data_IF_362779915807
#
_entry.id   IF_362779915807
#
_cell.length_a   1.000
_cell.length_b   1.000
_cell.length_c   1.000
_cell.angle_alpha   90.00
_cell.angle_beta   90.00
_cell.angle_gamma   90.00
#
_symmetry.space_group_name_H-M   'P 1'
#
loop_
_entity.id
_entity.type
_entity.pdbx_description
1 polymer ?
#
# COMPACT_ATOMS: atom_id res chain seq x y z
N UNK A 1 -9.28 30.71 -5.90
CA UNK A 1 -9.70 29.01 -5.65
C UNK A 1 -8.47 28.50 -5.42
N UNK A 2 -8.85 28.61 -4.03
CA UNK A 2 -7.99 27.62 -3.28
C UNK A 2 -7.85 26.41 -3.36
N UNK A 3 -6.20 26.20 -4.32
CA UNK A 3 -5.73 24.63 -4.25
C UNK A 3 -5.76 23.88 -3.03
N UNK A 4 -6.48 22.64 -2.65
CA UNK A 4 -6.68 22.13 -1.54
C UNK A 4 -5.72 21.70 -0.70
N UNK A 5 -4.53 22.13 -1.14
CA UNK A 5 -2.82 21.74 -1.14
C UNK A 5 -2.67 22.36 0.18
N UNK A 6 -2.38 22.25 1.56
CA UNK A 6 -1.54 23.33 2.14
C UNK A 6 0.01 23.33 1.88
N UNK A 7 0.72 24.06 1.31
CA UNK A 7 2.05 23.96 1.09
C UNK A 7 2.99 24.55 2.57
N UNK A 8 3.53 23.69 3.24
CA UNK A 8 4.40 23.32 4.80
C UNK A 8 5.65 23.82 4.19
N UNK A 9 6.54 24.74 5.12
CA UNK A 9 7.99 24.97 4.33
C UNK A 9 8.62 24.14 5.73
N UNK A 10 7.99 23.39 6.59
CA UNK A 10 8.88 22.69 7.61
C UNK A 10 9.53 21.38 7.48
N UNK A 11 10.30 21.03 8.43
CA UNK A 11 10.94 20.09 8.24
C UNK A 11 10.41 18.79 8.76
N UNK A 12 10.43 18.05 7.89
CA UNK A 12 9.29 17.28 8.10
C UNK A 12 8.96 16.69 9.23
N UNK A 13 7.81 16.33 10.13
CA UNK A 13 7.95 16.13 11.78
C UNK A 13 8.75 14.64 11.74
N UNK A 14 8.14 13.38 10.52
CA UNK A 14 8.88 12.31 10.92
C UNK A 14 10.43 12.52 11.35
N UNK A 15 11.27 13.38 10.35
CA UNK A 15 12.88 13.08 10.50
C UNK A 15 13.52 13.79 11.86
N UNK A 16 12.17 14.51 12.93
CA UNK A 16 12.78 15.12 14.30
C UNK A 16 12.02 14.37 14.95
N UNK A 17 11.24 13.25 15.00
CA UNK A 17 10.53 12.59 15.45
C UNK A 17 11.45 11.13 16.10
N UNK A 18 12.27 11.04 14.61
CA UNK A 18 13.00 9.88 14.37
C UNK A 18 14.18 9.60 15.23
N UNK A 19 14.89 11.62 14.83
CA UNK A 19 16.17 11.99 15.51
C UNK A 19 16.23 11.58 16.94
N UNK A 20 14.72 12.09 17.52
CA UNK A 20 14.79 12.41 19.05
C UNK A 20 14.48 11.14 19.73
N UNK A 21 13.78 10.08 19.09
CA UNK A 21 13.41 8.51 19.02
C UNK A 21 14.42 7.60 19.46
N UNK A 22 15.28 7.64 18.56
CA UNK A 22 16.90 7.37 18.11
C UNK A 22 18.14 7.96 19.42
N UNK A 23 17.73 8.80 19.58
CA UNK A 23 18.49 9.35 20.77
C UNK A 23 17.85 8.69 22.45
N UNK A 24 16.47 8.72 22.67
CA UNK A 24 15.80 8.75 24.06
C UNK A 24 16.01 6.87 24.46
N UNK A 25 15.84 6.54 22.99
CA UNK A 25 15.22 4.58 22.73
C UNK A 25 16.46 4.10 21.64
N UNK A 26 17.74 4.43 22.25
CA UNK A 26 18.97 3.62 20.86
C UNK A 26 18.49 2.40 20.66
N UNK A 27 17.94 1.57 21.93
CA UNK A 27 17.60 0.13 21.57
C UNK A 27 16.98 -0.35 20.76
N UNK A 28 16.14 0.52 19.70
CA UNK A 28 15.11 0.56 18.53
C UNK A 28 15.98 -0.07 17.48
N UNK A 29 16.84 0.51 17.52
CA UNK A 29 18.39 -0.40 16.64
C UNK A 29 18.53 -1.59 16.06
N UNK A 30 18.08 -2.40 17.52
CA UNK A 30 17.68 -4.03 17.40
C UNK A 30 17.26 -4.68 16.43
N UNK A 31 15.74 -3.82 16.05
CA UNK A 31 14.77 -3.94 15.12
C UNK A 31 14.97 -3.13 13.41
N UNK A 32 16.43 -2.95 12.99
CA UNK A 32 16.86 -2.84 11.86
C UNK A 32 17.18 -3.72 10.66
N UNK A 33 16.91 -5.19 11.29
CA UNK A 33 17.01 -6.23 10.52
C UNK A 33 16.03 -6.34 9.76
N UNK A 34 16.29 -6.94 8.18
CA UNK A 34 15.51 -7.53 7.43
C UNK A 34 14.70 -8.54 8.15
N UNK A 35 13.19 -9.39 7.67
CA UNK A 35 12.96 -10.63 8.26
C UNK A 35 12.57 -11.36 7.31
N UNK A 36 13.39 -12.24 7.44
CA UNK A 36 13.45 -13.21 5.87
C UNK A 36 11.92 -14.36 5.83
N UNK A 37 11.68 -14.57 7.03
CA UNK A 37 10.18 -15.45 7.12
C UNK A 37 9.46 -14.58 6.25
N UNK A 38 9.50 -13.04 5.99
CA UNK A 38 8.62 -12.93 5.06
C UNK A 38 8.25 -13.16 3.48
N UNK A 39 9.70 -13.94 3.01
CA UNK A 39 9.55 -15.10 1.91
C UNK A 39 8.78 -15.78 2.22
N UNK A 40 8.70 -16.58 3.25
CA UNK A 40 7.88 -17.50 3.44
C UNK A 40 6.02 -17.11 3.27
N UNK A 41 5.82 -15.94 3.59
CA UNK A 41 4.23 -15.53 3.80
C UNK A 41 4.08 -14.97 1.80
N UNK A 42 4.94 -14.50 1.30
CA UNK A 42 5.27 -14.45 -0.13
C UNK A 42 4.74 -15.46 -0.68
N UNK A 43 5.45 -16.20 -0.72
CA UNK A 43 4.99 -17.37 -1.22
C UNK A 43 3.94 -18.83 -1.00
N UNK A 44 3.50 -18.30 -0.05
CA UNK A 44 2.32 -18.67 0.49
C UNK A 44 1.20 -18.15 -0.08
N UNK A 45 1.16 -16.84 0.09
CA UNK A 45 0.45 -15.92 -0.70
C UNK A 45 -0.25 -15.69 -1.97
N UNK A 46 0.83 -15.97 -2.42
CA UNK A 46 1.05 -16.50 -4.72
C UNK A 46 0.43 -17.73 -4.65
N UNK A 47 0.83 -18.88 -3.85
CA UNK A 47 0.34 -20.25 -4.17
C UNK A 47 -1.04 -20.17 -3.74
N UNK A 48 -1.61 -19.86 -2.52
CA UNK A 48 -3.03 -19.22 -1.95
C UNK A 48 -3.74 -18.88 -3.14
N UNK A 49 -2.95 -17.35 -3.77
CA UNK A 49 -3.95 -17.10 -4.82
C UNK A 49 -3.87 -17.78 -6.00
N UNK A 50 -2.99 -18.87 -6.78
CA UNK A 50 -3.28 -19.31 -7.90
C UNK A 50 -3.80 -20.69 -7.66
N UNK A 51 -3.90 -21.49 -6.45
CA UNK A 51 -4.45 -22.49 -5.91
C UNK A 51 -6.28 -22.19 -5.98
N UNK A 52 -6.63 -20.67 -5.10
CA UNK A 52 -7.83 -20.80 -5.40
C UNK A 52 -8.50 -19.84 -6.85
N UNK A 53 -7.34 -19.09 -7.66
CA UNK A 53 -7.68 -19.20 -8.85
C UNK A 53 -7.88 -20.50 -10.04
N UNK A 54 -6.73 -22.00 -9.51
CA UNK A 54 -7.29 -22.94 -10.41
C UNK A 54 -8.76 -23.70 -9.76
N UNK A 55 -9.55 -23.45 -8.62
CA UNK A 55 -10.87 -23.93 -8.10
C UNK A 55 -12.04 -23.02 -8.48
N UNK A 56 -11.41 -21.73 -9.02
CA UNK A 56 -12.63 -20.76 -9.62
C UNK A 56 -12.63 -21.04 -11.16
N UNK A 57 -12.18 -21.79 -11.70
CA UNK A 57 -11.72 -21.63 -13.17
C UNK A 57 -13.56 -22.11 -14.18
N UNK A 58 -13.96 -23.01 -13.28
CA UNK A 58 -15.68 -23.32 -13.66
C UNK A 58 -16.05 -22.83 -13.16
N UNK A 59 -16.14 -21.93 -11.95
CA UNK A 59 -17.17 -21.06 -11.30
C UNK A 59 -17.71 -20.15 -11.55
N UNK A 60 -19.53 -19.96 -11.53
CA UNK A 60 -19.90 -18.89 -12.11
C UNK A 60 -19.12 -17.18 -11.39
N UNK A 61 -19.58 -16.26 -12.38
CA UNK A 61 -19.19 -14.81 -12.52
C UNK A 61 -19.30 -14.67 -10.70
N UNK A 62 -20.50 -14.53 -10.28
CA UNK A 62 -20.63 -14.63 -8.71
C UNK A 62 -19.67 -14.58 -7.90
N UNK A 63 -19.59 -15.85 -8.50
CA UNK A 63 -18.76 -16.77 -7.21
C UNK A 63 -17.66 -16.22 -7.49
N UNK A 64 -17.13 -15.86 -8.41
CA UNK A 64 -15.87 -15.28 -8.91
C UNK A 64 -15.52 -13.81 -7.85
N UNK A 65 -16.62 -12.88 -8.39
CA UNK A 65 -16.23 -11.83 -7.70
C UNK A 65 -16.24 -11.33 -6.22
N UNK A 66 -17.01 -12.26 -5.52
CA UNK A 66 -17.69 -13.17 -4.27
C UNK A 66 -16.31 -13.60 -3.69
N UNK A 67 -15.62 -14.42 -4.08
CA UNK A 67 -14.58 -14.92 -3.78
C UNK A 67 -13.42 -13.92 -4.16
N UNK A 68 -12.99 -13.12 -5.03
CA UNK A 68 -12.07 -12.17 -4.74
C UNK A 68 -12.37 -11.14 -3.85
N UNK A 69 -13.65 -10.43 -3.81
CA UNK A 69 -14.09 -9.21 -2.48
C UNK A 69 -13.92 -10.22 -1.38
N UNK A 70 -14.18 -10.87 -0.91
CA UNK A 70 -14.30 -11.53 0.64
C UNK A 70 -12.69 -12.39 0.85
N UNK A 71 -11.96 -12.61 0.01
CA UNK A 71 -10.69 -14.01 0.16
C UNK A 71 -9.44 -13.00 -0.69
N UNK A 72 -9.63 -12.87 -1.78
CA UNK A 72 -8.89 -12.73 -2.77
C UNK A 72 -8.34 -11.29 -2.38
N UNK A 73 -8.89 -10.22 -1.65
CA UNK A 73 -8.45 -8.69 -1.48
C UNK A 73 -7.94 -9.09 -0.74
N UNK A 74 -8.37 -9.38 0.82
CA UNK A 74 -7.30 -9.40 1.58
C UNK A 74 -5.80 -10.22 1.13
N UNK A 75 -5.91 -11.44 0.49
CA UNK A 75 -4.60 -11.86 0.28
C UNK A 75 -3.81 -10.69 -0.90
N UNK A 76 -4.29 -10.46 -1.60
CA UNK A 76 -3.56 -9.37 -2.69
C UNK A 76 -3.26 -8.46 -1.87
N UNK A 77 -4.52 -7.33 -1.16
CA UNK A 77 -3.72 -6.17 -0.26
C UNK A 77 -2.49 -6.32 0.71
N UNK A 78 -2.16 -8.00 1.17
CA UNK A 78 -1.12 -8.56 2.15
C UNK A 78 0.12 -8.62 1.28
N UNK A 79 -0.20 -9.27 0.13
CA UNK A 79 1.15 -9.04 -1.43
C UNK A 79 1.44 -8.10 -1.36
N UNK A 80 0.58 -6.67 -1.26
CA UNK A 80 1.13 -5.42 -1.55
C UNK A 80 2.03 -4.67 -0.57
N UNK A 81 1.61 -4.93 0.37
CA UNK A 81 2.80 -4.96 1.95
C UNK A 81 3.71 -5.49 1.73
N UNK A 82 4.06 -6.73 1.15
CA UNK A 82 5.48 -7.14 1.26
C UNK A 82 6.09 -6.66 0.17
N UNK A 83 5.26 -6.46 -1.09
CA UNK A 83 6.22 -5.27 -1.82
C UNK A 83 6.71 -4.24 -1.41
N UNK A 84 5.78 -3.68 -0.02
CA UNK A 84 6.63 -2.62 0.15
C UNK A 84 7.76 -2.77 1.27
N UNK A 85 7.49 -3.52 1.77
CA UNK A 85 8.49 -4.05 2.43
C UNK A 85 10.35 -4.37 1.65
N UNK A 86 9.69 -5.12 0.47
CA UNK A 86 10.91 -5.50 -0.20
C UNK A 86 11.36 -4.07 -1.10
N UNK A 87 10.56 -3.04 -1.36
CA UNK A 87 10.94 -1.87 -1.52
C UNK A 87 11.73 -1.08 -1.04
N UNK A 88 11.35 -1.11 0.59
CA UNK A 88 12.59 -0.65 1.49
C UNK A 88 14.03 -1.48 2.16
N UNK A 89 13.59 -3.03 1.03
CA UNK A 89 14.70 -4.02 1.59
C UNK A 89 14.83 -4.50 2.70
N UNK A 90 13.40 -4.71 3.38
CA UNK A 90 13.34 -5.43 4.47
C UNK A 90 13.20 -6.72 4.62
N UNK A 91 12.75 -7.39 3.91
CA UNK A 91 12.64 -8.97 3.38
C UNK A 91 14.06 -9.70 3.84
N UNK A 92 15.28 -9.47 2.82
CA UNK A 92 16.35 -9.86 3.05
C UNK A 92 17.33 -8.58 2.85
N UNK A 93 18.86 -8.77 2.99
CA UNK A 93 20.01 -7.85 2.88
C UNK A 93 20.08 -7.56 1.48
N UNK A 94 20.06 -8.66 0.37
CA UNK A 94 20.33 -8.37 -0.99
C UNK A 94 19.22 -7.42 -1.55
N UNK A 95 19.16 -6.26 -2.27
CA UNK A 95 18.56 -5.40 -2.96
C UNK A 95 18.03 -6.31 -4.14
N UNK A 96 18.51 -7.04 -4.74
CA UNK A 96 18.04 -7.85 -6.00
C UNK A 96 16.91 -8.86 -5.93
N UNK A 97 17.57 -9.54 -4.70
CA UNK A 97 16.81 -10.55 -3.97
C UNK A 97 15.26 -9.89 -3.67
N UNK A 98 15.38 -8.52 -3.05
CA UNK A 98 14.21 -8.00 -2.47
C UNK A 98 13.21 -8.07 -3.95
N UNK A 99 13.85 -7.01 -4.56
CA UNK A 99 13.21 -6.64 -6.32
C UNK A 99 12.54 -8.25 -6.81
N UNK A 100 13.11 -9.09 -6.77
CA UNK A 100 12.42 -10.39 -7.45
C UNK A 100 11.48 -10.89 -6.48
N UNK A 101 11.46 -10.90 -5.20
CA UNK A 101 10.17 -11.55 -3.87
C UNK A 101 8.93 -9.91 -4.40
N UNK A 102 9.37 -8.79 -4.79
CA UNK A 102 8.24 -7.79 -4.93
C UNK A 102 8.29 -8.47 -5.91
N UNK A 103 8.48 -8.67 -6.99
CA UNK A 103 8.07 -9.44 -8.44
C UNK A 103 7.37 -10.54 -8.17
N UNK A 104 7.69 -11.61 -7.68
CA UNK A 104 7.00 -12.39 -7.32
C UNK A 104 5.55 -12.24 -6.62
N UNK A 105 5.58 -11.31 -6.12
CA UNK A 105 4.37 -10.59 -5.05
C UNK A 105 3.41 -10.16 -6.15
N UNK A 106 3.55 -10.04 -7.27
CA UNK A 106 2.89 -9.52 -8.49
C UNK A 106 2.46 -10.94 -9.47
N UNK A 107 3.01 -11.84 -9.21
CA UNK A 107 2.65 -13.01 -9.68
C UNK A 107 0.66 -13.44 -9.40
N UNK A 108 0.68 -13.43 -7.44
CA UNK A 108 -0.49 -13.56 -6.74
C UNK A 108 -1.22 -11.83 -6.96
N UNK A 109 -0.78 -11.02 -7.94
CA UNK A 109 -1.62 -9.65 -7.77
C UNK A 109 -2.26 -10.02 -9.16
N UNK A 110 -1.35 -10.60 -10.39
CA UNK A 110 -1.86 -10.11 -11.91
C UNK A 110 -2.03 -9.01 -12.23
N UNK A 111 -0.59 -8.08 -11.82
CA UNK A 111 -0.38 -6.90 -12.16
C UNK A 111 0.79 -6.34 -11.86
N UNK A 112 1.70 -5.49 -12.74
CA UNK A 112 3.48 -5.27 -12.50
C UNK A 112 3.46 -3.94 -11.57
N UNK A 113 3.21 -4.07 -10.28
CA UNK A 113 2.67 -2.49 -9.56
C UNK A 113 4.69 -2.50 -8.92
N UNK A 114 5.13 -3.23 -8.80
CA UNK A 114 6.70 -3.74 -7.87
C UNK A 114 7.80 -2.73 -8.21
N UNK A 115 8.38 -2.83 -9.39
CA UNK A 115 8.82 -1.88 -9.76
C UNK A 115 8.86 -0.68 -9.66
N UNK A 116 7.76 -0.17 -10.37
CA UNK A 116 7.27 1.12 -10.53
C UNK A 116 6.94 1.73 -8.92
N UNK A 117 6.35 0.93 -7.98
CA UNK A 117 6.31 1.24 -7.21
C UNK A 117 7.60 1.57 -5.74
N UNK A 118 8.50 0.69 -5.83
CA UNK A 118 9.56 1.21 -5.34
C UNK A 118 10.04 2.46 -5.51
N UNK A 119 9.98 2.93 -6.96
CA UNK A 119 10.87 3.84 -7.51
C UNK A 119 9.76 4.91 -6.47
N UNK A 120 8.95 5.03 -6.67
CA UNK A 120 7.82 6.29 -6.86
C UNK A 120 8.05 6.19 -5.06
N UNK A 121 7.74 5.38 -4.05
CA UNK A 121 7.68 4.68 -2.78
C UNK A 121 8.85 5.13 -2.04
N UNK A 122 9.91 5.08 -2.73
CA UNK A 122 11.46 5.78 -2.26
C UNK A 122 11.61 7.31 -2.27
N UNK A 123 10.92 7.95 -3.62
CA UNK A 123 10.85 9.23 -3.48
C UNK A 123 9.46 10.01 -2.53
N UNK A 124 8.61 9.01 -2.72
CA UNK A 124 7.35 9.13 -1.58
C UNK A 124 8.00 9.38 0.00
N UNK A 125 8.99 9.15 0.38
CA UNK A 125 9.32 8.84 1.93
C UNK A 125 10.86 10.24 1.63
N UNK A 126 11.39 10.38 0.67
CA UNK A 126 13.03 11.28 1.02
C UNK A 126 11.62 12.96 0.38
N UNK A 127 10.55 12.90 -0.45
CA UNK A 127 9.95 13.97 -0.72
C UNK A 127 8.37 14.27 -0.10
N UNK A 128 8.51 14.06 0.69
CA UNK A 128 6.67 13.37 1.70
C UNK A 128 6.26 15.01 1.33
N UNK A 129 4.82 15.08 0.61
CA UNK A 129 4.26 16.25 0.46
C UNK A 129 4.27 17.09 -0.52
N UNK A 130 5.97 16.71 -0.89
CA UNK A 130 6.22 17.60 -2.65
C UNK A 130 5.50 17.54 -3.32
N UNK A 131 4.25 17.68 -4.18
CA UNK A 131 3.65 17.35 -5.41
C UNK A 131 4.07 16.98 -6.55
N UNK A 132 5.63 17.39 -7.05
CA UNK A 132 6.36 17.30 -7.88
C UNK A 132 7.23 15.98 -8.10
N UNK A 133 7.60 15.76 -6.39
CA UNK A 133 8.08 14.24 -6.40
C UNK A 133 7.44 13.18 -5.73
N UNK A 134 6.11 13.29 -4.84
CA UNK A 134 5.04 12.50 -4.13
C UNK A 134 4.28 12.00 -5.19
N UNK A 135 4.31 10.71 -5.46
CA UNK A 135 3.13 10.30 -6.36
C UNK A 135 1.77 9.52 -5.45
N UNK A 136 1.93 10.08 -4.19
CA UNK A 136 0.79 9.90 -3.43
C UNK A 136 -0.44 10.83 -3.15
N UNK A 137 0.28 11.80 -3.39
CA UNK A 137 -0.47 12.70 -3.62
C UNK A 137 -1.42 13.27 -4.95
N UNK A 138 -3.02 13.55 -5.10
CA UNK A 138 -4.05 13.54 -5.81
C UNK A 138 -3.72 14.40 -6.88
N UNK A 139 -4.05 14.39 -8.25
CA UNK A 139 -3.39 15.66 -9.04
C UNK A 139 -4.67 16.67 -8.13
N UNK A 140 -4.75 17.82 -8.85
CA UNK A 140 -5.04 18.79 -8.68
C UNK A 140 -6.37 19.18 -9.46
N UNK A 141 -6.85 18.11 -10.45
CA UNK A 141 -7.98 18.12 -11.10
C UNK A 141 -8.73 16.77 -10.81
N UNK A 142 -7.95 15.45 -10.35
CA UNK A 142 -8.53 14.83 -9.52
C UNK A 142 -9.03 15.09 -8.25
N UNK A 143 -9.03 16.13 -7.05
CA UNK A 143 -9.44 16.66 -6.06
C UNK A 143 -10.62 16.91 -6.38
N UNK A 144 -10.98 17.81 -8.11
CA UNK A 144 -11.75 18.71 -8.15
C UNK A 144 -13.02 18.16 -8.81
N UNK A 145 -12.39 16.71 -9.52
CA UNK A 145 -13.23 15.66 -9.88
C UNK A 145 -13.94 14.61 -9.03
N UNK A 146 -13.60 14.54 -7.73
CA UNK A 146 -14.05 13.80 -6.50
C UNK A 146 -14.70 15.11 -5.76
N UNK A 147 -14.02 15.56 -5.26
CA UNK A 147 -15.06 16.86 -4.40
C UNK A 147 -15.36 15.99 -3.47
N UNK A 148 -16.57 16.17 -2.53
CA UNK A 148 -17.14 16.58 -1.47
C UNK A 148 -18.50 15.11 -1.92
N UNK A 149 -19.07 14.47 -2.85
CA UNK A 149 -19.55 13.85 -3.11
C UNK A 149 -19.63 12.54 -2.94
N UNK A 150 -20.29 11.96 -2.18
CA UNK A 150 -20.04 10.37 -1.42
C UNK A 150 -20.38 9.71 -3.06
N UNK A 151 -20.60 9.65 -4.03
CA UNK A 151 -20.91 8.81 -5.57
C UNK A 151 -19.71 8.96 -5.86
N UNK A 152 -18.91 10.01 -6.08
CA UNK A 152 -17.77 10.47 -6.66
C UNK A 152 -16.94 9.65 -6.11
N UNK A 153 -16.55 10.11 -4.81
CA UNK A 153 -16.00 9.38 -3.91
C UNK A 153 -15.70 7.60 -3.99
N UNK A 154 -16.50 7.04 -3.92
CA UNK A 154 -17.35 5.92 -4.48
C UNK A 154 -16.45 5.07 -5.49
N UNK A 155 -16.87 6.26 -6.60
CA UNK A 155 -16.72 5.91 -7.74
C UNK A 155 -15.00 5.94 -8.17
N UNK A 156 -14.24 6.64 -7.38
CA UNK A 156 -13.18 6.94 -7.50
C UNK A 156 -12.24 6.11 -6.68
N UNK A 157 -12.68 5.69 -5.71
CA UNK A 157 -11.90 4.91 -4.66
C UNK A 157 -12.02 3.18 -5.27
N UNK A 158 -13.25 2.93 -6.33
CA UNK A 158 -13.49 1.95 -6.81
C UNK A 158 -12.42 1.79 -7.92
N UNK A 159 -11.86 2.73 -8.36
CA UNK A 159 -11.14 3.03 -9.55
C UNK A 159 -9.70 2.92 -9.39
N UNK A 160 -9.35 3.24 -7.73
CA UNK A 160 -7.96 3.58 -7.37
C UNK A 160 -6.92 2.70 -8.12
N UNK A 161 -7.06 2.19 -8.28
CA UNK A 161 -5.92 1.16 -9.00
C UNK A 161 -5.50 1.64 -10.19
N UNK A 162 -6.63 2.14 -10.92
CA UNK A 162 -6.56 2.66 -12.42
C UNK A 162 -5.26 4.57 -11.91
N UNK A 163 -6.31 4.93 -10.49
CA UNK A 163 -5.28 6.13 -10.51
C UNK A 163 -4.12 6.15 -9.95
N UNK A 164 -3.67 4.88 -9.13
CA UNK A 164 -2.40 4.76 -9.03
C UNK A 164 -0.97 4.16 -9.98
N UNK A 165 -1.75 3.79 -11.19
CA UNK A 165 -1.03 3.90 -12.74
C UNK A 165 -0.59 5.05 -13.45
N UNK A 166 -1.83 6.27 -13.02
CA UNK A 166 -1.74 7.57 -14.03
C UNK A 166 -0.50 8.35 -12.73
N UNK A 167 -1.23 8.48 -11.40
CA UNK A 167 -0.19 9.48 -10.98
C UNK A 167 1.35 9.52 -11.10
N UNK A 168 2.15 8.57 -11.24
CA UNK A 168 3.54 8.47 -11.33
C UNK A 168 3.49 9.41 -12.68
N UNK A 169 2.55 8.89 -13.77
CA UNK A 169 3.21 10.36 -14.77
C UNK A 169 3.91 11.52 -14.81
N UNK A 170 3.14 12.02 -14.06
CA UNK A 170 3.56 13.34 -13.02
C UNK A 170 4.67 13.73 -13.01
N UNK A 171 5.55 12.81 -12.72
CA UNK A 171 6.98 12.41 -11.99
C UNK A 171 7.99 12.36 -13.01
N UNK A 172 7.38 11.96 -14.22
CA UNK A 172 8.40 11.99 -15.36
C UNK A 172 9.48 11.02 -15.12
N UNK A 173 9.91 10.31 -14.36
CA UNK A 173 10.80 9.04 -14.19
C UNK A 173 10.42 8.19 -14.44
N UNK A 174 11.43 7.50 -14.84
CA UNK A 174 11.60 5.73 -15.37
C UNK A 174 10.79 4.52 -16.05
N UNK A 175 9.78 5.34 -16.73
CA UNK A 175 9.06 3.88 -17.16
C UNK A 175 9.81 2.74 -18.35
N UNK A 176 10.95 3.33 -18.55
CA UNK A 176 11.95 2.65 -19.54
C UNK A 176 13.36 1.90 -18.42
N UNK A 177 12.81 1.80 -17.60
CA UNK A 177 14.01 1.19 -16.04
C UNK A 177 14.20 -0.24 -16.45
N UNK A 178 14.82 -0.46 -16.47
CA UNK A 178 15.04 -1.91 -17.14
C UNK A 178 14.07 -3.17 -16.30
N UNK A 179 14.19 -3.05 -15.07
CA UNK A 179 13.85 -3.73 -13.86
C UNK A 179 11.55 -3.13 -13.89
N UNK A 180 11.60 -2.27 -13.89
CA UNK A 180 9.90 -1.77 -14.49
C UNK A 180 9.43 -2.67 -15.77
N UNK A 181 10.01 -2.44 -16.94
CA UNK A 181 10.19 -3.22 -18.12
C UNK A 181 10.25 -4.88 -17.74
N UNK A 182 10.97 -5.45 -17.50
CA UNK A 182 11.17 -7.11 -16.85
C UNK A 182 10.13 -7.46 -15.94
N UNK A 183 9.86 -6.69 -15.14
CA UNK A 183 8.69 -6.72 -14.46
C UNK A 183 7.42 -6.97 -14.83
N UNK A 184 7.09 -5.60 -16.08
CA UNK A 184 5.93 -6.12 -17.49
C UNK A 184 5.42 -7.20 -18.01
N UNK A 185 6.94 -7.35 -18.18
CA UNK A 185 6.76 -8.87 -19.81
C UNK A 185 6.91 -10.03 -18.79
N UNK A 186 7.85 -10.12 -17.48
CA UNK A 186 7.42 -11.12 -16.78
C UNK A 186 5.60 -11.65 -16.06
N UNK A 187 5.30 -10.12 -15.48
CA UNK A 187 3.53 -10.74 -15.39
C UNK A 187 2.95 -10.79 -16.43
N UNK A 188 3.03 -9.83 -17.74
CA UNK A 188 2.00 -10.29 -18.66
C UNK A 188 2.31 -11.91 -19.15
N UNK A 189 3.45 -12.56 -19.10
CA UNK A 189 3.38 -14.05 -19.63
C UNK A 189 3.29 -14.99 -18.13
N UNK A 190 3.44 -14.40 -16.56
CA UNK A 190 2.28 -15.04 -15.95
C UNK A 190 1.15 -14.88 -15.99
N UNK A 191 0.07 -14.02 -16.63
CA UNK A 191 -1.30 -14.03 -16.38
C UNK A 191 -1.49 -14.68 -17.82
N UNK A 192 -0.69 -15.12 -18.83
CA UNK A 192 -0.98 -15.85 -19.95
C UNK A 192 -1.21 -17.48 -19.43
N UNK A 193 -0.09 -17.54 -18.21
CA UNK A 193 -0.45 -19.22 -18.07
C UNK A 193 -1.29 -19.28 -16.86
N UNK A 194 -1.59 -18.10 -16.04
CA UNK A 194 -2.51 -18.21 -15.04
C UNK A 194 -3.80 -18.72 -16.22
N UNK A 195 -4.19 -17.63 -16.91
CA UNK A 195 -5.43 -17.73 -17.79
C UNK A 195 -5.63 -18.80 -19.04
N UNK A 196 -4.16 -19.73 -19.28
CA UNK A 196 -4.17 -21.18 -19.72
C UNK A 196 -4.40 -21.83 -18.70
N UNK A 197 -3.99 -22.05 -17.41
CA UNK A 197 -3.98 -23.64 -16.62
C UNK A 197 -5.17 -23.16 -15.97
N UNK A 198 -5.88 -21.87 -15.50
CA UNK A 198 -6.84 -21.80 -14.27
C UNK A 198 -8.23 -20.98 -15.35
N UNK A 199 -7.65 -20.78 -16.85
CA UNK A 199 -8.99 -20.25 -17.40
C UNK A 199 -9.26 -18.66 -17.46
N UNK A 200 -10.15 -17.95 -17.61
CA UNK A 200 -10.97 -16.29 -17.88
C UNK A 200 -11.35 -16.33 -16.56
N UNK A 201 -12.04 -17.24 -15.78
CA UNK A 201 -12.49 -16.88 -14.57
C UNK A 201 -11.56 -16.83 -13.74
N UNK A 202 -10.62 -17.89 -13.43
CA UNK A 202 -9.34 -17.76 -12.82
C UNK A 202 -7.94 -16.77 -12.52
N UNK A 203 -8.14 -16.03 -14.20
CA UNK A 203 -7.34 -14.96 -14.59
C UNK A 203 -7.95 -13.53 -13.61
N UNK A 204 -9.62 -13.32 -13.78
CA UNK A 204 -10.86 -12.58 -13.41
C UNK A 204 -10.57 -12.28 -11.95
N UNK A 205 -10.44 -13.89 -10.98
CA UNK A 205 -9.98 -13.97 -9.97
C UNK A 205 -9.11 -13.11 -9.00
N UNK A 206 -8.16 -13.71 -9.77
CA UNK A 206 -6.36 -12.49 -9.61
C UNK A 206 -6.70 -11.27 -9.16
N UNK A 207 -6.99 -10.77 -10.70
CA UNK A 207 -7.47 -9.24 -11.40
C UNK A 207 -7.91 -8.70 -10.46
N UNK A 208 -9.46 -9.20 -10.27
CA UNK A 208 -10.29 -8.71 -9.43
C UNK A 208 -10.18 -8.73 -7.93
N UNK A 209 -9.32 -9.53 -7.73
CA UNK A 209 -8.73 -9.12 -5.71
C UNK A 209 -7.95 -8.36 -5.53
N UNK A 210 -6.83 -8.05 -6.55
CA UNK A 210 -5.95 -6.71 -6.86
C UNK A 210 -6.83 -5.67 -6.78
N UNK A 211 -8.37 -5.28 -7.57
CA UNK A 211 -8.72 -4.34 -7.78
C UNK A 211 -9.65 -3.74 -6.90
N UNK A 212 -10.07 -5.13 -6.00
CA UNK A 212 -10.72 -4.57 -5.06
C UNK A 212 -9.80 -4.50 -3.71
N UNK A 213 -8.92 -5.33 -3.45
CA UNK A 213 -7.95 -5.12 -2.33
C UNK A 213 -6.98 -3.84 -2.38
N UNK A 214 -7.27 -2.55 -3.20
CA UNK A 214 -6.92 -1.49 -3.22
C UNK A 214 -7.62 -0.19 -3.47
N UNK A 215 -9.01 -0.54 -3.67
CA UNK A 215 -10.01 -0.16 -3.90
C UNK A 215 -10.82 0.53 -3.16
N UNK A 216 -12.51 -0.30 -3.18
CA UNK A 216 -13.99 0.45 -2.95
C UNK A 216 -13.77 -1.38 -1.74
N UNK A 217 -13.24 -0.88 -0.65
CA UNK A 217 -13.15 -2.25 0.30
C UNK A 217 -12.43 -2.05 1.55
N UNK A 218 -13.01 -2.24 2.68
CA UNK A 218 -12.20 -2.16 3.89
C UNK A 218 -10.68 -1.28 3.90
N UNK A 219 -10.10 -2.70 3.17
CA UNK A 219 -8.71 -2.58 3.00
C UNK A 219 -7.75 -1.30 2.09
N UNK A 220 -8.91 -1.00 1.66
CA UNK A 220 -8.87 0.26 0.52
C UNK A 220 -8.98 1.63 0.94
N UNK A 221 -9.54 1.80 2.52
CA UNK A 221 -9.60 2.56 3.29
C UNK A 221 -8.12 2.78 3.56
N UNK A 222 -6.97 2.27 3.68
CA UNK A 222 -5.54 2.51 4.06
C UNK A 222 -4.86 3.85 3.21
N UNK A 223 -5.58 3.62 2.14
CA UNK A 223 -4.95 5.02 1.46
C UNK A 223 -5.13 6.49 1.95
N UNK A 224 -6.72 6.40 2.43
CA UNK A 224 -7.74 7.66 2.96
C UNK A 224 -6.59 7.67 4.28
N UNK A 225 -6.43 6.60 5.25
CA UNK A 225 -6.12 6.26 6.25
C UNK A 225 -4.70 6.96 6.41
N UNK A 226 -3.84 6.49 5.46
CA UNK A 226 -2.18 7.15 6.08
C UNK A 226 -2.10 8.55 5.46
N UNK A 227 -2.54 8.71 4.79
CA UNK A 227 -1.92 10.44 4.14
C UNK A 227 -2.99 11.60 4.21
N UNK A 228 -4.55 11.18 4.40
CA UNK A 228 -5.52 12.07 4.56
C UNK A 228 -5.55 12.93 5.56
N UNK A 229 -5.94 14.21 5.37
CA UNK A 229 -5.74 15.70 6.47
C UNK A 229 -6.85 14.91 7.18
N UNK A 230 -6.91 13.92 8.37
CA UNK A 230 -8.06 14.36 9.61
C UNK A 230 -7.52 15.81 10.45
N UNK A 231 -6.38 15.67 11.01
CA UNK A 231 -6.20 16.66 11.77
C UNK A 231 -4.93 17.87 11.78
N UNK A 232 -5.32 18.90 11.68
CA UNK A 232 -4.52 19.96 11.36
C UNK A 232 -2.76 19.91 11.79
N UNK A 233 -1.96 20.23 11.13
CA UNK A 233 -0.35 19.78 11.28
C UNK A 233 -0.27 18.22 11.66
N UNK A 234 -0.34 17.29 10.95
CA UNK A 234 -0.27 15.73 11.48
C UNK A 234 0.12 15.49 9.96
N UNK A 235 0.50 14.96 9.32
CA UNK A 235 0.98 14.38 8.08
C UNK A 235 0.47 12.91 7.42
N UNK A 236 0.99 12.37 8.54
CA UNK A 236 0.11 10.57 8.41
C UNK A 236 -0.49 10.12 9.46
N UNK A 237 -0.93 8.73 9.42
CA UNK A 237 -2.13 8.10 10.87
C UNK A 237 -1.76 6.90 10.35
N UNK A 238 -1.58 6.54 11.67
CA UNK A 238 -1.53 5.03 12.05
C UNK A 238 -2.97 4.69 12.22
N UNK A 239 -2.62 3.43 12.03
CA UNK A 239 -4.29 2.40 12.38
C UNK A 239 -3.70 1.29 13.08
N UNK A 240 -4.24 1.12 14.48
CA UNK A 240 -4.30 0.08 15.36
C UNK A 240 -5.57 -1.14 15.61
N UNK A 241 -6.04 -1.04 14.66
CA UNK A 241 -6.85 -2.59 14.51
C UNK A 241 -6.55 -3.53 14.16
N UNK A 242 -7.83 -4.46 14.45
CA UNK A 242 -7.37 -5.56 13.94
C UNK A 242 -6.77 -6.27 12.71
N UNK A 243 -7.48 -5.53 11.71
CA UNK A 243 -7.06 -5.56 10.41
C UNK A 243 -5.57 -5.36 9.94
N UNK A 244 -5.16 -5.01 10.94
CA UNK A 244 -3.35 -4.92 11.04
C UNK A 244 -2.72 -6.78 11.04
N UNK A 245 -3.10 -7.34 11.60
CA UNK A 245 -3.21 -8.51 11.61
C UNK A 245 -2.87 -9.35 9.78
N UNK A 246 -3.85 -9.07 9.26
CA UNK A 246 -4.07 -9.56 7.75
C UNK A 246 -3.35 -8.49 6.77
N UNK A 247 -2.76 -7.56 7.38
CA UNK A 247 -2.04 -6.48 6.43
C UNK A 247 -0.72 -6.36 7.05
N UNK A 248 -0.50 -7.06 7.26
CA UNK A 248 1.59 -7.13 8.12
C UNK A 248 1.90 -5.91 8.85
N UNK A 249 1.42 -5.45 9.27
CA UNK A 249 1.46 -3.99 10.51
C UNK A 249 1.47 -2.74 9.93
N UNK A 250 0.99 -2.78 8.60
CA UNK A 250 1.48 -1.68 7.70
C UNK A 250 0.62 -0.82 8.12
N UNK A 251 -0.63 -0.65 9.23
CA UNK A 251 -1.33 0.72 9.94
C UNK A 251 -0.39 1.21 10.94
N UNK A 252 0.76 0.42 11.34
CA UNK A 252 1.84 1.34 12.22
C UNK A 252 2.62 2.48 11.45
N UNK A 253 1.86 3.05 10.14
CA UNK A 253 2.39 4.04 9.49
C UNK A 253 3.09 4.95 9.69
N UNK A 254 2.83 5.95 10.97
CA UNK A 254 3.89 6.87 11.39
C UNK A 254 5.20 6.29 12.13
N UNK A 255 5.12 4.85 12.76
CA UNK A 255 6.40 4.30 13.11
C UNK A 255 7.03 3.68 12.07
N UNK A 256 6.61 3.68 10.30
CA UNK A 256 7.28 3.36 9.64
C UNK A 256 8.14 4.54 8.84
N UNK A 257 6.81 5.76 9.03
CA UNK A 257 7.99 6.86 8.31
C UNK A 257 8.89 7.58 8.94
N UNK A 258 8.89 7.18 10.14
CA UNK A 258 9.82 7.60 11.20
C UNK A 258 11.51 6.35 11.27
N UNK A 259 11.04 5.59 11.06
CA UNK A 259 11.79 4.56 10.99
C UNK A 259 11.59 3.27 9.96
N UNK A 260 12.34 3.85 8.74
CA UNK A 260 11.96 3.15 7.44
C UNK A 260 12.50 2.00 7.31
N UNK A 261 13.52 1.60 7.97
CA UNK A 261 14.52 0.17 8.31
C UNK A 261 13.72 -0.93 9.44
N UNK A 262 12.59 -0.74 9.73
CA UNK A 262 11.68 -1.57 10.69
C UNK A 262 10.82 -2.34 9.78
N UNK A 263 10.98 -3.56 9.74
CA UNK A 263 10.26 -4.09 9.05
C UNK A 263 9.22 -4.36 9.83
N UNK A 264 7.40 -4.72 9.35
CA UNK A 264 6.62 -5.14 9.46
C UNK A 264 6.40 -5.50 10.84
N UNK A 265 6.26 -6.71 10.85
CA UNK A 265 6.92 -7.32 12.30
C UNK A 265 7.64 -6.87 13.47
N UNK A 266 7.82 -5.68 13.41
CA UNK A 266 8.59 -4.99 15.05
C UNK A 266 8.20 -3.54 15.04
N UNK A 267 7.32 -3.21 13.42
CA UNK A 267 6.99 -1.95 14.28
C UNK A 267 5.65 -1.62 15.13
N UNK A 268 4.92 -2.75 15.83
CA UNK A 268 4.03 -2.86 16.66
C UNK A 268 5.48 -2.55 18.07
N UNK A 269 6.65 -3.36 18.38
CA UNK A 269 7.18 -2.96 19.00
C UNK A 269 8.49 -1.60 18.98
N UNK A 270 7.86 -1.12 18.42
CA UNK A 270 8.64 0.10 18.32
C UNK A 270 7.51 1.43 19.03
N UNK A 271 6.08 0.95 18.63
CA UNK A 271 5.22 2.06 19.17
C UNK A 271 5.27 1.12 20.66
N UNK A 272 5.15 0.05 21.05
CA UNK A 272 5.36 -0.36 22.70
C UNK A 272 6.44 -0.21 23.44
N UNK A 273 7.31 0.17 22.24
CA UNK A 273 9.15 0.63 23.00
C UNK A 273 9.07 2.44 23.28
N UNK A 274 8.42 3.05 22.48
CA UNK A 274 8.55 4.74 22.78
C UNK A 274 6.47 5.03 22.57
N UNK A 275 6.25 4.86 23.39
CA UNK A 275 4.40 5.53 23.00
C UNK A 275 4.56 6.39 23.52
N UNK A 276 5.29 7.29 24.42
CA UNK A 276 5.14 8.87 24.03
C UNK A 276 5.31 9.71 23.22
N UNK A 277 5.81 8.69 21.66
CA UNK A 277 6.09 9.39 20.43
C UNK A 277 5.00 9.30 19.81
N UNK A 278 4.06 8.41 20.30
CA UNK A 278 3.09 7.53 19.12
C UNK A 278 1.27 8.22 20.03
N UNK A 279 1.25 8.15 21.47
CA UNK A 279 0.22 8.07 21.81
C UNK A 279 -0.65 9.18 21.71
N UNK A 280 -0.19 10.28 21.88
CA UNK A 280 -0.61 11.73 22.04
C UNK A 280 -0.85 11.99 20.19
N UNK A 281 -0.48 11.61 19.36
CA UNK A 281 -1.28 11.55 17.92
C UNK A 281 -2.15 10.79 17.37
N UNK A 282 -3.33 11.62 16.60
CA UNK A 282 -4.52 10.89 16.21
C UNK A 282 -4.13 9.67 15.19
N UNK A 283 -4.85 8.65 15.43
CA UNK A 283 -4.87 7.16 14.82
C UNK A 283 -6.49 6.63 14.67
N UNK A 284 -6.18 6.16 14.08
CA UNK A 284 -7.40 4.91 13.58
C UNK A 284 -7.53 3.57 13.92
N UNK A 285 -8.53 3.24 14.66
CA UNK A 285 -9.07 2.17 14.90
C UNK A 285 -9.46 0.89 14.03
N UNK A 286 -10.76 1.24 13.36
CA UNK A 286 -11.40 0.71 12.31
C UNK A 286 -11.58 1.62 10.63
N UNK A 287 -10.83 0.76 9.61
CA UNK A 287 -10.39 1.12 8.74
C UNK A 287 -12.17 1.12 7.94
N UNK A 288 -13.17 0.56 8.13
CA UNK A 288 -14.75 0.28 7.88
C UNK A 288 -15.35 2.15 8.53
N UNK A 289 -14.74 2.82 9.42
CA UNK A 289 -15.32 3.98 10.17
C UNK A 289 -14.46 4.61 9.14
N UNK A 290 -12.95 4.59 8.88
CA UNK A 290 -12.35 5.52 8.60
C UNK A 290 -12.85 5.48 6.56
N UNK A 291 -13.38 4.72 6.14
CA UNK A 291 -14.15 4.67 5.01
C UNK A 291 -15.62 5.29 4.89
N UNK A 292 -16.12 4.93 5.83
CA UNK A 292 -17.08 5.64 6.21
C UNK A 292 -17.33 7.37 6.51
N UNK A 293 -16.51 7.86 7.10
CA UNK A 293 -16.45 8.38 7.29
C UNK A 293 -15.85 9.76 5.91
N UNK A 294 -14.75 9.08 5.56
CA UNK A 294 -14.40 9.97 4.19
C UNK A 294 -15.76 10.10 3.44
N UNK A 295 -16.60 8.96 2.90
CA UNK A 295 -17.26 8.78 2.11
C UNK A 295 -18.40 9.58 2.15
N UNK A 296 -19.02 9.82 3.17
CA UNK A 296 -20.02 10.82 3.86
C UNK A 296 -19.60 12.12 4.69
N UNK A 297 -18.55 12.39 5.12
CA UNK A 297 -17.82 13.87 5.67
C UNK A 297 -17.91 14.80 4.22
N UNK A 298 -18.21 15.92 4.02
CA UNK A 298 -18.42 16.93 3.23
C UNK A 298 -17.43 17.84 3.27
N UNK A 299 -16.51 17.70 4.67
CA UNK A 299 -15.05 18.38 4.61
C UNK A 299 -14.12 17.57 4.47
N UNK A 300 -13.95 16.23 4.00
CA UNK A 300 -12.83 15.56 3.80
C UNK A 300 -12.81 15.19 2.45
N UNK A 301 -12.07 16.24 1.68
CA UNK A 301 -11.82 16.54 0.12
C UNK A 301 -10.49 16.44 -0.44
#
# INVERSE_FOLDING_TARGET
MRSGYVVTERVSPHVQRARELLKRHPDVRRFFAPYPLSALYVTGLVVLQLVVAHWLRDASWLGVILTAYLVGAFASHALFVLIHDASHNLIVEDTRSNRLLGMLCNVGQGFPSAMSFRTYHLLHHSHLDEYDFDADLAFHWEARLVGSSPIRKAVWLLFFAAVEVVRPLRIQKQFAEPWVVGNVIAIAATDLLIWYWCGTAGLAYVLLSTFFGVGLHPLGARWIQEHYTFVAGQETYSYYGILNRLAFNIGYHNEHHDLVRVPWVHLPKVKALAPEFYDHLHAHRSLTRVLLQWLFDPTLD
#
